data_IF_509753523127
#
_entry.id   IF_509753523127
#
_cell.length_a   1.000
_cell.length_b   1.000
_cell.length_c   1.000
_cell.angle_alpha   90.00
_cell.angle_beta   90.00
_cell.angle_gamma   90.00
#
_symmetry.space_group_name_H-M   'P 1'
#
loop_
_entity.id
_entity.type
_entity.pdbx_description
1 polymer ?
#
# COMPACT_ATOMS: atom_id res chain seq x y z
N UNK A 1 89.27 36.51 40.53
CA UNK A 1 89.11 34.76 40.37
C UNK A 1 88.39 34.72 39.44
N UNK A 2 88.80 32.99 39.61
CA UNK A 2 87.90 31.68 38.36
C UNK A 2 86.80 31.90 38.01
N UNK A 3 86.34 31.73 36.83
CA UNK A 3 86.46 30.54 35.65
C UNK A 3 86.65 29.36 35.54
N UNK A 4 84.98 29.18 35.21
CA UNK A 4 84.50 27.77 35.18
C UNK A 4 83.46 28.05 33.68
N UNK A 5 84.20 27.48 32.26
CA UNK A 5 83.65 27.57 30.90
C UNK A 5 82.27 25.92 31.25
N UNK A 6 81.47 26.20 30.25
CA UNK A 6 81.02 24.88 29.53
C UNK A 6 80.79 25.17 28.19
N UNK A 7 81.55 24.61 27.16
CA UNK A 7 81.23 24.75 25.80
C UNK A 7 80.68 23.79 24.86
N UNK A 8 80.28 23.85 23.47
CA UNK A 8 80.20 22.99 22.62
C UNK A 8 79.09 21.76 23.31
N UNK A 9 78.09 20.65 22.10
CA UNK A 9 78.73 20.99 20.83
C UNK A 9 77.36 20.84 19.84
N UNK A 10 77.68 20.84 18.61
CA UNK A 10 76.92 20.68 17.31
C UNK A 10 76.39 19.22 16.94
N UNK A 11 75.24 19.48 15.89
CA UNK A 11 75.06 18.12 14.51
C UNK A 11 75.18 17.05 15.22
N UNK A 12 74.52 16.73 14.67
CA UNK A 12 73.87 16.13 13.12
C UNK A 12 72.55 15.25 13.33
N UNK A 13 71.62 15.39 12.08
CA UNK A 13 70.38 14.58 11.58
C UNK A 13 70.82 13.19 11.02
N UNK A 14 69.84 12.39 11.01
CA UNK A 14 69.26 11.42 10.20
C UNK A 14 68.07 11.03 10.20
N UNK A 15 67.85 10.97 8.89
CA UNK A 15 66.35 10.18 8.67
C UNK A 15 65.85 9.09 8.97
N UNK A 16 64.90 8.95 9.63
CA UNK A 16 64.33 7.33 9.15
C UNK A 16 62.83 8.11 8.74
N UNK A 17 62.69 7.58 7.49
CA UNK A 17 61.41 7.31 6.53
C UNK A 17 60.61 6.07 7.25
N UNK A 18 59.29 6.30 7.98
CA UNK A 18 58.56 5.20 8.29
C UNK A 18 56.95 5.37 7.37
N UNK A 19 57.15 4.91 6.31
CA UNK A 19 56.32 4.54 4.94
C UNK A 19 54.99 3.48 5.92
N UNK A 20 54.01 4.47 6.04
CA UNK A 20 52.44 3.41 6.13
C UNK A 20 51.38 3.34 5.63
N UNK A 21 50.86 2.32 5.20
CA UNK A 21 50.10 2.21 4.27
C UNK A 21 48.84 2.77 4.34
N UNK A 22 48.61 3.30 3.21
CA UNK A 22 47.09 3.91 2.74
C UNK A 22 46.06 2.92 2.89
N UNK A 23 45.36 2.70 4.07
CA UNK A 23 44.09 1.84 3.92
C UNK A 23 42.73 2.90 3.32
N UNK A 24 42.47 2.90 2.25
CA UNK A 24 41.46 3.27 1.80
C UNK A 24 40.44 2.61 1.61
N UNK A 25 39.48 2.61 3.03
CA UNK A 25 38.53 1.95 2.96
C UNK A 25 36.99 2.66 2.39
N UNK A 26 37.02 1.66 1.29
CA UNK A 26 35.45 1.42 0.16
C UNK A 26 34.26 1.78 0.69
N UNK A 27 33.92 2.96 0.95
CA UNK A 27 32.36 2.78 1.87
C UNK A 27 31.14 1.92 0.60
N UNK A 28 31.37 0.66 1.16
CA UNK A 28 30.21 0.23 0.53
C UNK A 28 28.63 0.39 1.06
N UNK A 29 27.63 0.71 0.04
CA UNK A 29 27.07 1.50 0.95
C UNK A 29 25.57 0.16 0.75
N UNK A 30 25.94 -0.81 2.06
CA UNK A 30 25.37 -2.07 2.02
C UNK A 30 23.54 -1.94 2.57
N UNK A 31 22.54 -2.11 1.33
CA UNK A 31 21.58 -1.93 1.53
C UNK A 31 21.15 -3.13 2.02
N UNK A 32 20.40 -3.00 3.07
CA UNK A 32 19.48 -3.92 4.14
C UNK A 32 18.76 -5.15 3.01
N UNK A 33 19.06 -5.86 2.92
CA UNK A 33 18.40 -7.24 2.06
C UNK A 33 18.19 -8.71 2.55
N UNK A 34 17.20 -9.18 2.71
CA UNK A 34 16.59 -9.89 3.29
C UNK A 34 16.84 -11.74 3.00
N UNK A 35 16.67 -12.52 2.92
CA UNK A 35 16.93 -14.11 2.31
C UNK A 35 15.29 -14.96 3.12
N UNK A 36 15.05 -14.97 2.09
CA UNK A 36 13.93 -16.27 2.14
C UNK A 36 14.55 -17.54 1.81
N UNK A 37 13.39 -18.00 2.52
CA UNK A 37 14.03 -20.04 3.11
C UNK A 37 11.77 -20.51 2.62
N UNK A 38 11.83 -21.49 1.64
CA UNK A 38 11.10 -22.10 1.42
C UNK A 38 10.52 -23.14 1.83
N UNK A 39 9.03 -23.77 1.94
CA UNK A 39 8.39 -24.75 2.42
C UNK A 39 7.48 -25.34 1.62
N UNK A 40 7.92 -26.28 0.99
CA UNK A 40 6.83 -27.00 0.48
C UNK A 40 5.47 -27.83 1.06
N UNK A 41 4.43 -27.85 0.74
CA UNK A 41 3.00 -28.93 1.06
C UNK A 41 2.48 -29.17 -0.14
N UNK A 42 2.18 -30.51 -0.16
CA UNK A 42 1.61 -31.27 -1.25
C UNK A 42 0.31 -31.73 -0.84
N UNK A 43 -0.48 -31.76 -1.93
CA UNK A 43 -1.85 -32.03 -1.80
C UNK A 43 -2.57 -32.66 -2.76
N UNK A 44 -3.39 -33.56 -3.17
CA UNK A 44 -3.98 -33.71 -4.60
C UNK A 44 -5.30 -33.11 -4.51
N UNK A 45 -6.24 -33.20 -5.24
CA UNK A 45 -7.50 -33.00 -6.26
C UNK A 45 -8.19 -34.10 -5.98
N UNK A 46 -9.51 -34.14 -5.42
CA UNK A 46 -10.84 -34.89 -6.43
C UNK A 46 -11.92 -34.60 -5.29
N UNK A 47 -13.04 -34.57 -6.76
CA UNK A 47 -14.07 -33.51 -5.76
C UNK A 47 -15.43 -34.03 -5.82
N UNK A 48 -16.51 -33.48 -5.15
CA UNK A 48 -17.94 -33.52 -5.30
C UNK A 48 -18.96 -32.78 -6.16
N UNK A 49 -19.54 -33.08 -6.43
CA UNK A 49 -20.61 -32.13 -6.89
C UNK A 49 -22.17 -32.23 -6.70
N UNK A 50 -23.28 -31.46 -7.00
CA UNK A 50 -24.45 -31.30 -7.22
C UNK A 50 -25.65 -31.68 -6.49
N UNK A 51 -26.87 -30.83 -5.80
CA UNK A 51 -27.93 -31.20 -5.64
C UNK A 51 -28.20 -31.63 -4.01
N UNK A 52 -29.48 -31.51 -3.52
CA UNK A 52 -30.81 -30.57 -3.57
C UNK A 52 -31.19 -30.27 -2.58
N UNK A 53 -32.19 -29.30 -2.83
CA UNK A 53 -33.54 -28.73 -2.01
C UNK A 53 -33.68 -28.92 -0.62
N UNK A 54 -34.54 -28.24 0.29
CA UNK A 54 -35.93 -27.62 -0.15
C UNK A 54 -36.32 -26.63 1.05
N UNK A 55 -36.99 -25.61 0.69
CA UNK A 55 -37.93 -24.55 1.48
C UNK A 55 -37.62 -24.18 2.39
N UNK A 56 -38.24 -22.94 3.11
CA UNK A 56 -39.59 -21.69 2.50
C UNK A 56 -39.42 -20.56 2.74
N UNK A 57 -40.11 -19.33 2.32
CA UNK A 57 -41.82 -19.52 1.95
C UNK A 57 -41.70 -17.98 1.99
N UNK A 58 -43.17 -17.76 1.36
CA UNK A 58 -43.68 -16.86 1.77
C UNK A 58 -43.14 -15.73 0.52
N UNK A 59 -43.75 -15.03 -0.45
CA UNK A 59 -45.05 -14.75 -0.79
C UNK A 59 -45.32 -13.24 -0.08
N UNK A 60 -45.86 -12.67 -1.05
CA UNK A 60 -46.84 -12.55 -2.49
C UNK A 60 -47.06 -11.25 -3.32
N UNK A 61 -47.98 -11.11 -3.92
CA UNK A 61 -48.00 -10.08 -5.09
C UNK A 61 -48.77 -8.88 -5.08
N UNK A 62 -48.41 -7.98 -5.67
CA UNK A 62 -48.80 -6.40 -5.38
C UNK A 62 -48.64 -5.55 -6.91
N UNK A 63 -49.92 -5.56 -7.53
CA UNK A 63 -50.30 -5.00 -8.65
C UNK A 63 -50.46 -3.47 -8.69
N UNK A 64 -49.43 -2.46 -9.77
CA UNK A 64 -49.19 -1.34 -9.80
C UNK A 64 -49.36 -0.54 -11.12
N UNK A 65 -50.42 -0.17 -11.68
CA UNK A 65 -50.12 0.14 -12.60
C UNK A 65 -50.23 1.63 -12.88
N UNK A 66 -49.76 2.35 -13.89
CA UNK A 66 -48.87 4.02 -13.65
C UNK A 66 -48.18 4.29 -15.01
N UNK A 67 -49.66 4.48 -15.84
CA UNK A 67 -49.36 5.18 -17.37
C UNK A 67 -48.97 6.88 -17.21
N UNK A 68 -47.78 7.18 -17.94
CA UNK A 68 -47.47 8.24 -18.64
C UNK A 68 -46.80 8.77 -19.56
N UNK A 69 -47.69 8.45 -20.40
CA UNK A 69 -46.98 8.94 -22.25
C UNK A 69 -46.64 10.30 -22.50
N UNK A 70 -45.62 10.61 -22.95
CA UNK A 70 -45.58 11.74 -24.30
C UNK A 70 -44.88 10.96 -25.10
N UNK A 71 -45.24 12.02 -26.34
CA UNK A 71 -44.63 11.30 -27.27
C UNK A 71 -43.82 11.96 -28.42
N UNK A 72 -42.86 11.56 -29.09
CA UNK A 72 -41.83 12.21 -29.95
C UNK A 72 -41.43 11.32 -31.42
N UNK A 73 -42.11 11.63 -32.48
CA UNK A 73 -41.84 10.90 -33.84
C UNK A 73 -40.38 10.64 -34.29
N UNK A 74 -40.47 9.24 -34.31
CA UNK A 74 -40.77 8.52 -35.27
C UNK A 74 -39.78 8.90 -36.41
N UNK A 75 -39.26 8.33 -37.17
CA UNK A 75 -38.41 8.04 -38.22
C UNK A 75 -38.02 6.53 -38.53
N UNK A 76 -38.93 5.43 -39.90
CA UNK A 76 -38.86 4.26 -40.03
C UNK A 76 -37.27 3.79 -40.78
N UNK A 77 -37.23 2.40 -40.32
CA UNK A 77 -36.50 2.04 -41.35
C UNK A 77 -37.13 -0.12 -41.06
N UNK A 78 -38.00 -0.63 -41.79
CA UNK A 78 -38.33 -1.82 -42.18
C UNK A 78 -36.69 -2.81 -42.53
N UNK A 79 -36.70 -3.37 -41.69
CA UNK A 79 -36.08 -4.98 -42.06
C UNK A 79 -36.04 -5.87 -40.70
N UNK A 80 -37.08 -7.12 -41.48
CA UNK A 80 -37.33 -8.27 -40.91
C UNK A 80 -35.62 -9.51 -41.63
N UNK A 81 -35.57 -9.71 -40.58
CA UNK A 81 -34.26 -10.74 -40.45
C UNK A 81 -34.05 -11.22 -39.43
N UNK A 82 -34.51 -12.71 -39.70
CA UNK A 82 -34.30 -14.07 -38.34
C UNK A 82 -32.48 -13.94 -38.30
N UNK A 83 -31.81 -14.11 -37.16
CA UNK A 83 -30.40 -14.19 -37.36
C UNK A 83 -30.26 -14.30 -36.01
N UNK A 84 -29.78 -15.46 -35.36
CA UNK A 84 -29.32 -15.50 -34.12
C UNK A 84 -27.68 -15.43 -34.26
N UNK A 85 -27.33 -14.17 -34.41
CA UNK A 85 -25.92 -13.69 -34.40
C UNK A 85 -25.25 -13.92 -33.13
N UNK A 86 -24.07 -14.38 -32.65
CA UNK A 86 -23.08 -14.16 -31.35
C UNK A 86 -22.21 -12.77 -31.21
N UNK A 87 -22.69 -11.84 -30.61
CA UNK A 87 -22.61 -10.22 -30.72
C UNK A 87 -21.01 -10.21 -30.72
N UNK A 88 -20.78 -9.53 -31.84
CA UNK A 88 -19.64 -9.00 -31.90
C UNK A 88 -19.27 -8.22 -30.94
N UNK A 89 -18.17 -8.59 -30.07
CA UNK A 89 -17.68 -7.51 -28.76
C UNK A 89 -16.64 -6.60 -29.01
N UNK A 90 -16.86 -5.43 -28.88
CA UNK A 90 -15.94 -4.24 -29.05
C UNK A 90 -15.11 -4.14 -28.45
N UNK A 91 -14.12 -3.59 -29.71
CA UNK A 91 -12.78 -3.78 -28.85
C UNK A 91 -12.47 -2.52 -27.87
N UNK A 92 -11.26 -2.26 -27.16
CA UNK A 92 -10.74 -1.64 -26.14
C UNK A 92 -10.60 -0.20 -26.47
N UNK A 93 -9.84 0.12 -27.93
CA UNK A 93 -9.72 1.13 -28.16
C UNK A 93 -8.37 1.69 -27.19
N UNK A 94 -8.11 3.20 -26.79
CA UNK A 94 -7.12 3.43 -26.28
C UNK A 94 -7.47 3.20 -25.03
N UNK A 95 -6.86 2.64 -24.19
CA UNK A 95 -6.95 2.12 -22.55
C UNK A 95 -6.56 3.71 -21.82
N UNK A 96 -6.75 3.86 -20.44
CA UNK A 96 -6.54 5.02 -19.77
C UNK A 96 -6.75 4.39 -18.06
N UNK A 97 -5.72 5.03 -17.44
CA UNK A 97 -6.08 4.92 -15.69
C UNK A 97 -6.51 6.06 -15.18
N UNK A 98 -7.52 5.15 -13.85
CA UNK A 98 -8.34 5.79 -13.41
C UNK A 98 -8.28 5.00 -11.63
N UNK A 99 -7.75 6.11 -10.76
CA UNK A 99 -8.17 5.86 -9.34
C UNK A 99 -9.33 5.67 -8.76
N UNK A 100 -9.39 4.45 -8.22
CA UNK A 100 -10.68 4.00 -7.62
C UNK A 100 -9.98 3.74 -5.82
N UNK A 101 -10.71 5.07 -5.30
CA UNK A 101 -10.47 4.68 -3.94
C UNK A 101 -10.25 4.01 -3.00
N UNK A 102 -10.62 2.89 -3.60
CA UNK A 102 -10.47 1.25 -2.57
C UNK A 102 -9.40 0.21 -3.44
N UNK A 103 -8.86 0.56 -4.71
CA UNK A 103 -8.74 -0.04 -5.48
C UNK A 103 -7.44 0.58 -6.04
N UNK A 104 -7.26 1.63 -5.73
CA UNK A 104 -5.34 2.69 -6.17
C UNK A 104 -6.41 2.84 -7.76
N UNK A 105 -4.76 2.69 -8.78
CA UNK A 105 -5.27 2.78 -10.35
C UNK A 105 -5.64 1.83 -10.95
N UNK A 106 -6.51 1.77 -11.53
CA UNK A 106 -7.33 0.31 -12.85
C UNK A 106 -7.68 0.82 -13.84
N UNK A 107 -7.01 0.11 -14.92
CA UNK A 107 -7.04 0.03 -16.33
C UNK A 107 -8.64 0.01 -16.90
N UNK A 108 -8.98 0.92 -17.50
CA UNK A 108 -10.02 1.17 -18.61
C UNK A 108 -10.24 1.40 -19.40
N UNK A 109 -11.03 0.70 -20.59
CA UNK A 109 -11.31 1.09 -21.76
C UNK A 109 -11.96 2.55 -22.08
N UNK A 110 -11.66 2.70 -23.47
CA UNK A 110 -12.33 4.12 -24.26
C UNK A 110 -13.81 4.49 -24.10
N UNK A 111 -14.59 3.29 -23.17
CA UNK A 111 -15.72 3.82 -22.57
C UNK A 111 -16.03 3.88 -20.90
N UNK A 112 -14.69 3.65 -20.32
CA UNK A 112 -14.46 3.35 -18.97
C UNK A 112 -14.87 2.50 -18.29
N UNK A 113 -15.45 1.15 -18.88
CA UNK A 113 -15.41 0.17 -18.82
C UNK A 113 -14.26 -0.73 -18.22
N UNK A 114 -14.24 -0.63 -16.80
CA UNK A 114 -13.23 -1.69 -15.40
C UNK A 114 -12.79 -2.53 -16.84
N UNK A 115 -11.53 -3.00 -16.45
CA UNK A 115 -10.54 -4.35 -17.16
C UNK A 115 -10.22 -5.06 -15.61
N UNK A 116 -10.60 -6.59 -16.25
CA UNK A 116 -9.95 -7.29 -15.34
C UNK A 116 -9.18 -8.60 -15.51
N UNK A 117 -8.41 -8.89 -14.60
CA UNK A 117 -7.53 -10.61 -14.83
C UNK A 117 -8.25 -10.74 -14.27
N UNK A 118 -8.20 -12.52 -14.16
CA UNK A 118 -8.17 -13.91 -13.55
C UNK A 118 -7.16 -14.53 -13.20
N UNK A 119 -7.21 -15.16 -12.42
CA UNK A 119 -5.94 -15.52 -11.55
C UNK A 119 -5.38 -17.31 -11.60
N UNK A 120 -6.91 -17.81 -12.56
CA UNK A 120 -6.35 -19.30 -13.09
C UNK A 120 -5.58 -19.24 -14.76
N UNK A 121 -5.60 -17.86 -15.14
CA UNK A 121 -4.85 -17.24 -16.01
C UNK A 121 -3.02 -17.56 -16.16
N UNK A 122 -2.51 -17.76 -17.21
CA UNK A 122 -1.05 -17.45 -17.06
C UNK A 122 -0.70 -16.31 -17.76
N UNK A 123 0.44 -15.66 -17.29
CA UNK A 123 1.02 -14.75 -18.11
C UNK A 123 1.91 -14.66 -18.44
N UNK A 124 2.83 -15.58 -18.50
CA UNK A 124 4.11 -16.06 -19.28
C UNK A 124 4.03 -17.77 -19.21
N UNK A 125 3.93 -18.46 -20.90
CA UNK A 125 3.31 -17.89 -21.64
C UNK A 125 1.87 -17.08 -21.09
N UNK A 126 1.20 -15.99 -22.26
CA UNK A 126 0.07 -15.77 -21.98
C UNK A 126 -0.64 -17.21 -22.17
N UNK A 127 -1.89 -17.20 -21.36
CA UNK A 127 -2.81 -18.07 -21.67
C UNK A 127 -4.27 -17.63 -21.00
N UNK A 128 -5.39 -17.73 -21.56
CA UNK A 128 -7.23 -17.60 -21.02
C UNK A 128 -6.92 -19.19 -21.10
N UNK A 129 -7.88 -19.03 -19.48
CA UNK A 129 -8.31 -20.32 -18.64
C UNK A 129 -9.94 -20.28 -19.08
N UNK A 130 -10.40 -18.90 -18.82
CA UNK A 130 -11.19 -18.53 -19.16
C UNK A 130 -12.31 -18.48 -20.48
N UNK A 131 -13.02 -19.86 -20.68
CA UNK A 131 -14.18 -20.33 -21.62
C UNK A 131 -15.33 -20.72 -21.83
N UNK A 132 -15.98 -20.74 -22.77
CA UNK A 132 -17.09 -20.99 -22.28
C UNK A 132 -17.86 -20.17 -22.03
N UNK A 133 -18.84 -20.84 -21.02
CA UNK A 133 -20.08 -19.70 -19.63
C UNK A 133 -19.02 -18.78 -19.01
N UNK A 134 -18.08 -19.07 -19.06
CA UNK A 134 -16.88 -18.13 -18.12
C UNK A 134 -16.86 -16.65 -19.16
N UNK A 135 -16.72 -17.07 -20.37
CA UNK A 135 -16.22 -16.14 -21.41
C UNK A 135 -17.65 -15.16 -21.64
N UNK A 136 -19.18 -15.66 -21.56
CA UNK A 136 -20.26 -15.04 -21.55
C UNK A 136 -20.20 -13.89 -20.13
N UNK A 137 -19.65 -14.72 -18.73
CA UNK A 137 -19.57 -13.80 -17.74
C UNK A 137 -18.64 -12.79 -17.53
N UNK A 138 -17.37 -13.06 -18.26
CA UNK A 138 -16.46 -12.30 -18.56
C UNK A 138 -15.64 -11.96 -19.87
N UNK A 139 -16.59 -11.26 -20.29
CA UNK A 139 -16.42 -10.82 -22.06
C UNK A 139 -14.52 -10.40 -22.19
N UNK A 140 -14.10 -11.46 -23.06
CA UNK A 140 -12.89 -11.36 -23.12
C UNK A 140 -12.71 -9.95 -24.30
N UNK A 141 -11.61 -9.23 -24.00
CA UNK A 141 -11.30 -7.97 -24.91
C UNK A 141 -10.52 -8.34 -25.87
N UNK A 142 -10.96 -7.79 -27.23
CA UNK A 142 -10.31 -8.19 -28.51
C UNK A 142 -8.91 -7.51 -28.51
N UNK A 143 -8.09 -8.21 -28.86
CA UNK A 143 -6.71 -7.46 -28.94
C UNK A 143 -6.50 -6.42 -30.30
N UNK A 144 -7.66 -6.24 -31.10
CA UNK A 144 -7.78 -5.20 -32.08
C UNK A 144 -7.92 -3.83 -31.50
N UNK A 145 -6.77 -2.93 -32.10
CA UNK A 145 -7.04 -1.44 -32.08
C UNK A 145 -6.72 -0.84 -30.62
N UNK A 146 -6.34 -1.52 -29.69
CA UNK A 146 -5.81 -1.11 -28.71
C UNK A 146 -4.62 -0.60 -28.21
N UNK A 147 -4.42 1.12 -27.70
CA UNK A 147 -3.59 1.86 -27.65
C UNK A 147 -3.48 2.08 -26.60
N UNK A 148 -1.88 2.11 -25.59
CA UNK A 148 -1.69 2.69 -24.10
C UNK A 148 -1.89 4.15 -24.47
N UNK A 149 -2.30 4.66 -23.13
CA UNK A 149 -2.52 6.25 -22.38
C UNK A 149 -1.42 6.46 -21.36
N UNK A 150 -1.13 7.94 -21.03
CA UNK A 150 -0.58 7.80 -19.80
C UNK A 150 -0.62 6.94 -18.80
N UNK A 151 0.51 6.23 -18.24
CA UNK A 151 0.32 5.40 -17.06
C UNK A 151 0.48 3.88 -17.18
N UNK A 152 0.06 3.67 -19.10
CA UNK A 152 0.47 1.99 -19.17
C UNK A 152 1.65 2.58 -20.39
N UNK A 153 2.78 1.41 -19.78
CA UNK A 153 3.54 1.25 -21.09
C UNK A 153 3.47 0.42 -22.11
N UNK A 154 3.72 1.02 -23.18
CA UNK A 154 3.22 0.51 -24.69
C UNK A 154 3.71 -0.51 -25.01
N UNK A 155 4.79 -1.04 -24.08
CA UNK A 155 5.41 -2.41 -24.24
C UNK A 155 4.88 -3.76 -23.74
N UNK A 156 4.47 -3.16 -22.45
CA UNK A 156 3.28 -4.22 -21.62
C UNK A 156 2.27 -4.73 -22.52
N UNK A 157 1.31 -4.17 -23.79
CA UNK A 157 0.28 -4.76 -24.70
C UNK A 157 0.94 -5.40 -25.70
N UNK A 158 0.17 -6.73 -25.22
CA UNK A 158 0.31 -7.64 -26.06
C UNK A 158 -1.13 -8.28 -26.36
N UNK A 159 -0.97 -9.50 -27.35
CA UNK A 159 -2.45 -10.14 -27.21
C UNK A 159 -2.36 -12.07 -26.94
N UNK A 160 -2.77 -12.88 -26.90
CA UNK A 160 -3.21 -14.00 -26.88
C UNK A 160 -3.93 -14.59 -27.65
N UNK A 161 -3.59 -15.84 -28.69
CA UNK A 161 -4.66 -16.37 -29.29
C UNK A 161 -5.51 -17.36 -28.20
N UNK A 162 -6.81 -17.07 -28.56
CA UNK A 162 -7.75 -18.57 -27.24
C UNK A 162 -8.21 -19.87 -28.19
N UNK A 163 -8.42 -20.68 -27.51
CA UNK A 163 -8.63 -21.42 -27.93
C UNK A 163 -9.83 -21.65 -28.93
N UNK A 164 -11.01 -20.80 -29.22
CA UNK A 164 -11.88 -20.45 -30.43
C UNK A 164 -11.01 -19.95 -31.30
N UNK A 165 -10.13 -19.83 -31.52
CA UNK A 165 -9.06 -19.20 -32.68
C UNK A 165 -9.02 -17.61 -32.72
N UNK A 166 -9.99 -16.78 -31.81
CA UNK A 166 -9.94 -15.44 -31.64
C UNK A 166 -8.55 -14.84 -31.01
N UNK A 167 -8.07 -13.42 -30.87
CA UNK A 167 -7.31 -13.00 -30.63
C UNK A 167 -7.35 -11.89 -29.58
N UNK A 168 -7.54 -11.97 -28.33
CA UNK A 168 -7.86 -11.30 -26.69
C UNK A 168 -6.19 -10.17 -26.50
N UNK A 169 -6.69 -9.33 -26.20
CA UNK A 169 -5.48 -8.23 -25.35
C UNK A 169 -5.29 -8.63 -24.35
N UNK A 170 -3.42 -8.28 -24.24
CA UNK A 170 -3.09 -8.82 -23.04
C UNK A 170 -2.27 -7.24 -22.72
N UNK A 171 -2.13 -7.23 -20.85
CA UNK A 171 -1.27 -6.00 -20.24
C UNK A 171 -0.43 -7.38 -19.54
N UNK A 172 0.69 -6.57 -19.35
CA UNK A 172 2.09 -7.16 -18.74
C UNK A 172 1.82 -9.06 -19.16
N UNK A 173 1.66 -9.40 -20.16
CA UNK A 173 0.95 -10.88 -20.45
C UNK A 173 -0.29 -11.54 -19.78
N UNK A 174 -1.06 -10.87 -19.29
CA UNK A 174 -2.71 -11.22 -18.30
C UNK A 174 -3.29 -11.15 -19.62
N UNK A 175 -4.44 -12.02 -19.81
CA UNK A 175 -5.30 -12.23 -20.62
C UNK A 175 -6.76 -10.81 -19.83
N UNK A 176 -6.98 -9.77 -20.82
CA UNK A 176 -8.43 -8.58 -20.45
C UNK A 176 -9.72 -9.03 -20.86
N UNK A 177 -10.24 -8.98 -19.59
CA UNK A 177 -11.84 -9.15 -19.85
C UNK A 177 -12.77 -8.46 -19.19
N UNK A 178 -13.60 -7.90 -19.77
CA UNK A 178 -14.29 -6.89 -18.95
C UNK A 178 -15.48 -7.92 -18.27
N UNK A 179 -16.36 -7.52 -17.28
CA UNK A 179 -17.37 -8.03 -16.43
C UNK A 179 -19.34 -8.08 -16.88
N UNK A 180 -19.54 -8.63 -16.89
CA UNK A 180 -20.86 -8.93 -17.63
C UNK A 180 -22.16 -7.99 -16.98
N UNK A 181 -21.79 -8.01 -15.38
CA UNK A 181 -22.63 -7.34 -14.25
C UNK A 181 -22.01 -6.10 -13.72
N UNK A 182 -21.04 -4.77 -14.63
CA UNK A 182 -20.90 -4.11 -15.22
C UNK A 182 -21.86 -2.97 -15.70
N UNK A 183 -22.63 -2.32 -15.39
CA UNK A 183 -23.79 -1.98 -15.64
C UNK A 183 -23.19 -0.53 -16.21
N UNK A 184 -22.27 0.26 -15.67
CA UNK A 184 -22.32 1.62 -16.01
C UNK A 184 -20.70 1.78 -16.10
N UNK A 185 -19.77 2.29 -16.82
CA UNK A 185 -19.03 3.10 -16.40
C UNK A 185 -18.52 3.66 -15.55
N UNK A 186 -17.18 2.82 -14.95
CA UNK A 186 -16.73 3.22 -13.73
C UNK A 186 -16.93 2.26 -12.66
N UNK A 187 -17.76 1.04 -12.67
CA UNK A 187 -18.44 0.05 -12.28
C UNK A 187 -17.45 -0.93 -12.18
N UNK A 188 -16.95 -1.37 -10.54
CA UNK A 188 -16.02 -1.93 -10.67
C UNK A 188 -16.86 -3.36 -9.69
N UNK A 189 -17.49 -3.88 -9.95
CA UNK A 189 -18.43 -4.89 -9.71
C UNK A 189 -17.74 -6.51 -9.70
N UNK A 190 -16.98 -6.30 -10.59
CA UNK A 190 -16.10 -7.81 -10.94
C UNK A 190 -14.82 -8.10 -9.56
N UNK A 191 -14.17 -7.09 -8.86
CA UNK A 191 -13.32 -7.28 -8.63
C UNK A 191 -13.92 -8.11 -6.99
N UNK A 192 -12.76 -9.18 -7.18
CA UNK A 192 -13.30 -10.06 -5.85
C UNK A 192 -13.73 -11.16 -6.00
N UNK A 193 -15.15 -11.30 -7.01
CA UNK A 193 -15.98 -12.19 -7.58
C UNK A 193 -14.93 -13.50 -7.57
N UNK A 194 -15.72 -14.61 -6.70
CA UNK A 194 -15.06 -15.96 -6.91
C UNK A 194 -13.50 -15.93 -5.59
N UNK A 195 -13.02 -14.86 -5.12
CA UNK A 195 -11.93 -14.43 -4.86
C UNK A 195 -10.43 -14.45 -5.90
N UNK A 196 -11.13 -14.60 -7.45
CA UNK A 196 -9.45 -14.91 -8.72
C UNK A 196 -10.16 -14.44 -9.52
N UNK A 197 -11.31 -13.07 -9.33
CA UNK A 197 -11.37 -11.72 -10.13
C UNK A 197 -10.92 -11.41 -10.00
N UNK A 198 -9.84 -10.14 -10.75
CA UNK A 198 -9.71 -8.75 -9.87
C UNK A 198 -9.50 -7.80 -11.35
N UNK A 199 -9.90 -6.51 -10.88
CA UNK A 199 -9.60 -5.47 -11.21
C UNK A 199 -8.14 -5.47 -11.57
N UNK A 200 -7.90 -4.70 -12.98
CA UNK A 200 -6.18 -4.99 -13.72
C UNK A 200 -5.91 -3.61 -13.41
N UNK A 201 -4.58 -3.65 -13.09
CA UNK A 201 -3.78 -2.50 -12.65
C UNK A 201 -2.79 -2.71 -13.98
N UNK A 202 -2.17 -0.92 -14.01
CA UNK A 202 -1.39 -0.36 -15.17
C UNK A 202 0.07 -1.33 -15.54
N UNK A 203 0.26 -2.14 -14.40
CA UNK A 203 1.19 -2.98 -14.46
C UNK A 203 1.17 -4.28 -14.57
N UNK A 204 -0.24 -4.67 -14.99
CA UNK A 204 -1.01 -5.78 -15.38
C UNK A 204 -1.51 -7.13 -14.06
N UNK A 205 -1.19 -6.45 -13.16
CA UNK A 205 -1.47 -7.26 -11.45
C UNK A 205 -2.81 -6.85 -11.52
N UNK A 206 -3.18 -7.19 -10.35
CA UNK A 206 -4.08 -6.82 -8.93
C UNK A 206 -4.52 -5.53 -9.20
N UNK A 207 -5.22 -5.22 -9.25
CA UNK A 207 -5.56 -3.49 -9.34
C UNK A 207 -5.86 -3.55 -7.56
N UNK A 208 -5.17 -2.89 -6.66
CA UNK A 208 -5.75 -2.77 -5.21
C UNK A 208 -5.19 -1.94 -4.25
N UNK A 209 -5.38 -1.02 -4.06
CA UNK A 209 -4.40 -0.05 -3.25
C UNK A 209 -3.79 -0.57 -2.12
N UNK A 210 -2.66 -0.73 -2.72
CA UNK A 210 -1.19 -1.54 -1.86
C UNK A 210 -1.67 -0.48 -0.44
N UNK A 211 -2.49 -0.75 0.54
CA UNK A 211 -2.49 -0.20 1.80
C UNK A 211 -1.39 -0.19 2.13
N UNK A 212 -1.29 1.46 2.39
CA UNK A 212 -0.25 2.18 2.86
C UNK A 212 0.11 2.21 4.26
N UNK A 213 0.98 1.46 4.71
CA UNK A 213 1.39 0.30 5.88
C UNK A 213 2.17 1.39 6.49
N UNK A 214 2.72 2.48 5.66
CA UNK A 214 3.30 3.23 7.01
C UNK A 214 3.04 4.80 6.25
N UNK A 215 2.62 6.35 6.83
CA UNK A 215 2.58 7.37 6.11
C UNK A 215 2.90 8.31 6.92
N UNK A 216 3.94 9.14 6.15
CA UNK A 216 4.38 10.60 7.11
C UNK A 216 3.03 11.65 6.95
N UNK A 217 2.10 12.42 8.11
CA UNK A 217 1.30 12.94 8.28
C UNK A 217 1.72 14.07 9.27
N UNK A 218 1.47 15.58 8.55
CA UNK A 218 1.69 16.82 9.34
C UNK A 218 0.82 16.58 10.53
N UNK A 219 1.10 16.37 11.91
CA UNK A 219 0.34 16.50 13.26
C UNK A 219 0.40 18.43 13.78
N UNK A 220 -0.27 19.07 14.04
CA UNK A 220 -0.07 20.50 14.55
C UNK A 220 1.13 20.80 15.46
N UNK A 221 1.03 19.98 16.66
CA UNK A 221 2.08 19.86 17.95
C UNK A 221 3.78 19.44 17.38
N UNK A 222 3.51 18.42 16.32
CA UNK A 222 4.67 17.95 16.13
C UNK A 222 5.51 17.76 14.70
N UNK A 223 5.09 18.44 14.13
CA UNK A 223 4.86 18.62 12.80
C UNK A 223 4.60 17.31 12.14
N UNK A 224 5.55 16.81 10.90
CA UNK A 224 5.51 15.63 10.15
C UNK A 224 6.14 14.57 10.76
N UNK A 225 5.04 13.85 11.56
CA UNK A 225 5.14 12.31 12.01
C UNK A 225 5.00 11.38 11.45
N UNK A 226 5.24 9.82 11.66
CA UNK A 226 4.53 9.23 10.81
C UNK A 226 3.57 7.84 11.85
N UNK A 227 2.61 7.99 11.02
CA UNK A 227 1.83 6.76 11.47
C UNK A 227 1.65 5.54 10.62
N UNK A 228 1.26 3.95 11.28
CA UNK A 228 0.87 3.19 10.40
C UNK A 228 -0.23 2.65 9.98
N UNK A 229 -1.04 1.78 9.68
CA UNK A 229 -2.03 1.37 8.41
C UNK A 229 -3.42 1.87 9.26
N UNK A 230 -3.25 2.15 10.48
CA UNK A 230 -4.82 2.14 11.53
C UNK A 230 -4.43 3.71 11.76
N UNK A 231 -3.56 4.75 11.23
CA UNK A 231 -2.86 6.10 11.82
C UNK A 231 -2.75 6.19 13.84
N UNK A 232 -1.87 4.84 13.89
CA UNK A 232 -1.25 5.05 14.92
C UNK A 232 -0.15 6.03 14.80
N UNK A 233 0.12 6.67 16.22
CA UNK A 233 1.42 7.37 15.64
C UNK A 233 3.08 6.34 16.49
N UNK A 234 3.36 6.73 15.76
CA UNK A 234 4.97 5.48 16.08
C UNK A 234 6.02 6.17 16.76
N UNK A 235 6.51 5.49 17.12
CA UNK A 235 7.16 6.30 18.59
C UNK A 235 8.79 4.81 18.61
N UNK A 236 9.83 5.91 18.92
CA UNK A 236 11.26 5.26 19.14
C UNK A 236 11.66 5.43 20.75
N UNK A 237 12.45 4.73 20.95
CA UNK A 237 12.48 4.97 22.46
C UNK A 237 14.46 5.27 22.86
N UNK A 238 14.42 5.76 23.42
CA UNK A 238 16.04 7.16 23.67
C UNK A 238 17.08 5.52 24.68
N UNK A 239 16.51 4.21 25.19
CA UNK A 239 17.05 3.28 25.33
C UNK A 239 17.46 2.24 24.38
N UNK A 240 16.71 2.22 23.14
CA UNK A 240 17.21 1.65 22.36
C UNK A 240 18.61 2.27 21.64
N UNK A 241 18.92 0.98 20.70
CA UNK A 241 20.33 1.17 19.80
C UNK A 241 19.82 0.90 18.37
N UNK A 242 20.54 1.55 17.58
CA UNK A 242 20.43 2.08 16.30
C UNK A 242 21.17 0.99 15.61
N UNK A 243 22.29 1.34 15.68
CA UNK A 243 23.45 0.21 15.38
C UNK A 243 24.49 -0.68 16.32
N UNK A 244 24.71 -2.13 16.63
CA UNK A 244 23.41 -3.34 16.40
C UNK A 244 22.08 -2.86 16.50
N UNK A 245 21.14 -2.92 15.74
CA UNK A 245 19.92 -2.90 15.92
C UNK A 245 19.04 -3.34 17.17
N UNK A 246 18.58 -2.95 18.48
CA UNK A 246 18.75 -3.81 19.74
C UNK A 246 17.50 -2.71 20.38
N UNK A 247 16.29 -3.57 20.19
CA UNK A 247 15.15 -3.16 21.63
C UNK A 247 15.74 -3.53 23.08
N UNK A 248 15.33 -2.61 23.68
CA UNK A 248 15.32 -2.59 25.24
C UNK A 248 14.25 -3.19 26.18
N UNK A 249 13.05 -2.25 24.98
CA UNK A 249 12.01 -2.40 25.55
C UNK A 249 11.51 -4.11 25.39
N UNK A 250 11.19 -4.42 26.92
CA UNK A 250 11.50 -6.16 26.73
C UNK A 250 9.89 -6.32 28.10
N UNK A 251 9.55 -6.99 28.32
CA UNK A 251 8.57 -7.71 29.36
C UNK A 251 7.71 -6.86 29.64
N UNK A 252 7.18 -6.11 30.66
CA UNK A 252 6.11 -5.07 30.83
C UNK A 252 6.07 -3.69 30.60
N UNK A 253 7.67 -3.50 29.74
CA UNK A 253 7.29 -2.51 28.93
C UNK A 253 6.69 -2.63 27.34
N UNK A 254 6.56 -4.00 26.99
CA UNK A 254 5.91 -4.52 25.69
C UNK A 254 4.26 -4.42 26.13
N UNK A 255 4.20 -4.47 27.30
CA UNK A 255 2.41 -4.46 27.53
C UNK A 255 1.76 -3.37 27.51
N UNK A 256 2.80 -1.93 27.39
CA UNK A 256 2.33 -0.49 27.07
C UNK A 256 3.01 0.37 25.95
N UNK A 257 3.86 -0.78 25.18
CA UNK A 257 4.69 0.02 23.89
C UNK A 257 4.90 -1.46 23.09
N UNK A 258 3.93 -1.02 22.15
CA UNK A 258 3.55 -2.60 20.97
C UNK A 258 4.49 -2.46 19.79
N UNK A 259 5.77 -3.44 19.81
CA UNK A 259 6.10 -3.45 18.28
C UNK A 259 5.40 -2.74 17.08
N UNK A 260 6.13 -2.25 16.41
CA UNK A 260 5.51 -1.63 14.99
C UNK A 260 5.96 -3.24 14.35
N UNK A 261 4.65 -3.51 13.58
CA UNK A 261 5.18 -4.85 12.56
C UNK A 261 6.00 -4.42 11.37
N UNK A 262 6.96 -4.93 10.61
CA UNK A 262 7.38 -4.77 9.27
C UNK A 262 6.32 -4.44 8.17
N UNK A 263 6.85 -3.59 7.66
CA UNK A 263 6.11 -2.81 6.64
C UNK A 263 6.52 -2.99 4.72
N UNK A 264 6.28 -3.22 3.64
CA UNK A 264 6.51 -3.13 2.64
C UNK A 264 6.96 -1.62 1.70
N UNK A 265 8.30 -2.22 1.48
CA UNK A 265 9.09 -0.64 0.72
C UNK A 265 8.07 -0.11 -0.51
N UNK A 266 6.86 -0.89 -1.24
CA UNK A 266 5.89 -0.17 -1.73
C UNK A 266 5.14 0.13 -1.56
N UNK A 267 4.73 0.12 0.16
CA UNK A 267 3.63 0.84 0.71
C UNK A 267 3.95 1.67 1.83
N UNK A 268 4.71 2.82 1.26
CA UNK A 268 5.03 3.79 2.01
C UNK A 268 4.59 5.13 1.09
N UNK A 269 4.16 6.08 2.32
CA UNK A 269 3.55 7.42 1.43
C UNK A 269 4.74 8.71 2.48
N UNK A 270 5.00 9.43 1.71
CA UNK A 270 6.03 10.75 2.27
C UNK A 270 7.27 10.21 3.18
N UNK A 271 7.05 8.88 2.95
CA UNK A 271 8.78 8.32 4.15
C UNK A 271 9.73 7.53 3.09
N UNK A 272 10.79 8.02 2.93
CA UNK A 272 12.35 7.73 1.91
C UNK A 272 12.34 6.07 2.19
N UNK A 273 12.53 5.06 1.09
CA UNK A 273 12.20 3.64 1.13
C UNK A 273 13.53 3.09 1.43
N UNK A 274 15.18 3.83 1.83
CA UNK A 274 16.22 3.68 2.34
C UNK A 274 15.68 3.49 3.98
N UNK A 275 15.08 4.79 4.77
CA UNK A 275 15.11 4.35 5.65
C UNK A 275 14.52 3.64 6.87
N UNK A 276 13.15 3.20 5.49
CA UNK A 276 12.58 1.68 6.15
C UNK A 276 13.40 0.59 6.45
N UNK A 277 13.20 -0.54 7.30
CA UNK A 277 13.98 -1.49 7.73
C UNK A 277 13.28 -2.57 8.50
N UNK A 278 13.58 -3.62 8.52
CA UNK A 278 13.22 -4.53 9.67
C UNK A 278 13.95 -5.51 10.23
N UNK A 279 14.14 -5.53 11.43
CA UNK A 279 15.14 -6.49 11.93
C UNK A 279 14.47 -7.39 12.68
N UNK A 280 15.02 -8.79 12.77
CA UNK A 280 14.87 -9.73 14.03
C UNK A 280 15.60 -9.49 15.43
N UNK A 281 14.20 -9.63 16.37
CA UNK A 281 13.96 -9.62 17.32
C UNK A 281 15.01 -10.40 18.16
N UNK A 282 15.47 -10.66 19.72
CA UNK A 282 16.01 -11.61 20.37
C UNK A 282 14.96 -12.63 20.80
N UNK A 283 13.89 -12.28 20.63
CA UNK A 283 12.64 -13.46 20.94
C UNK A 283 12.59 -14.02 19.42
N UNK A 284 13.27 -14.04 18.67
CA UNK A 284 12.90 -14.32 17.19
C UNK A 284 11.63 -13.31 16.43
N UNK A 285 10.62 -12.79 16.90
CA UNK A 285 10.11 -11.88 15.94
C UNK A 285 10.47 -10.89 15.16
N UNK A 286 10.06 -10.23 14.01
CA UNK A 286 10.17 -9.17 13.52
C UNK A 286 9.60 -7.39 13.99
N UNK A 287 10.30 -6.77 14.03
CA UNK A 287 9.95 -5.02 14.28
C UNK A 287 10.57 -4.66 13.55
N UNK A 288 9.36 -3.46 13.22
CA UNK A 288 9.87 -2.24 11.77
C UNK A 288 10.76 -1.47 12.51
N UNK A 289 11.60 -0.92 11.69
CA UNK A 289 13.09 -0.14 11.95
C UNK A 289 12.74 1.26 10.72
N UNK A 290 13.20 2.13 11.69
CA UNK A 290 13.01 3.73 10.68
C UNK A 290 14.40 4.24 10.68
N UNK A 291 15.05 4.80 10.16
CA UNK A 291 17.02 5.33 10.19
C UNK A 291 17.05 4.34 11.19
N UNK A 292 17.02 2.81 10.98
CA UNK A 292 17.48 1.96 11.87
C UNK A 292 17.22 2.46 13.41
N UNK A 293 16.30 3.21 13.72
CA UNK A 293 15.76 2.71 15.12
C UNK A 293 14.73 1.74 15.34
N UNK A 294 14.32 1.36 15.88
CA UNK A 294 13.18 0.07 16.76
C UNK A 294 11.80 0.97 16.81
N UNK A 295 10.65 0.66 15.88
CA UNK A 295 9.67 1.88 16.07
C UNK A 295 8.69 0.92 17.03
N UNK A 296 8.05 1.35 17.47
CA UNK A 296 6.50 0.97 18.50
C UNK A 296 5.19 1.78 18.42
N UNK A 297 4.08 1.14 18.23
CA UNK A 297 2.92 2.46 19.17
C UNK A 297 2.61 2.28 20.16
N UNK A 298 1.47 3.08 20.85
CA UNK A 298 1.48 3.27 22.20
C UNK A 298 0.23 2.73 22.30
N UNK A 299 -0.09 1.83 23.98
CA UNK A 299 -1.17 1.58 23.92
C UNK A 299 -2.18 2.69 24.93
N UNK A 300 -2.11 4.08 24.73
CA UNK A 300 -2.61 4.97 25.35
C UNK A 300 -3.43 5.89 24.36
N UNK A 301 -3.14 5.82 22.63
CA UNK A 301 -3.22 6.34 21.94
C UNK A 301 -4.47 5.53 21.38
N UNK A 302 -5.68 5.96 21.90
CA UNK A 302 -6.76 5.35 21.25
C UNK A 302 -7.25 5.73 20.23
N UNK A 303 -7.06 6.79 19.12
CA UNK A 303 -7.82 7.46 18.07
C UNK A 303 -6.46 7.62 17.16
N UNK A 304 -7.10 7.36 15.86
CA UNK A 304 -5.78 7.78 14.85
C UNK A 304 -5.30 9.21 15.33
N UNK A 305 -3.89 9.35 15.00
CA UNK A 305 -3.26 11.01 14.92
C UNK A 305 -3.21 11.50 16.56
N UNK A 306 -3.69 10.63 17.58
CA UNK A 306 -3.23 10.77 19.14
C UNK A 306 -2.01 10.87 18.94
N UNK A 307 -0.87 11.60 19.87
CA UNK A 307 -0.08 11.86 20.10
C UNK A 307 0.79 11.53 22.02
N UNK A 308 -0.10 10.82 22.46
CA UNK A 308 -0.42 10.27 23.77
C UNK A 308 0.89 9.93 24.64
N UNK A 309 2.16 9.23 22.97
CA UNK A 309 3.31 8.79 23.87
C UNK A 309 4.71 9.84 23.67
N UNK A 310 4.15 11.05 23.33
CA UNK A 310 5.45 11.93 23.00
C UNK A 310 5.85 12.21 24.22
N UNK A 311 7.19 11.98 24.56
CA UNK A 311 8.26 12.73 25.85
C UNK A 311 7.62 11.64 26.92
N UNK A 312 7.02 10.71 27.00
CA UNK A 312 6.30 9.79 27.97
C UNK A 312 7.92 9.68 28.94
N UNK A 313 7.93 9.64 29.65
CA UNK A 313 8.43 9.73 30.70
C UNK A 313 10.48 9.94 30.28
N UNK A 314 10.16 10.82 29.55
CA UNK A 314 11.32 11.80 28.67
C UNK A 314 11.80 10.91 28.11
N UNK A 315 11.84 9.72 27.45
CA UNK A 315 12.52 8.47 26.69
C UNK A 315 11.52 8.21 25.50
N UNK A 316 10.55 8.72 25.40
CA UNK A 316 9.88 8.13 24.32
C UNK A 316 9.22 9.26 23.32
N UNK A 317 9.75 9.23 21.98
CA UNK A 317 9.64 10.10 21.34
C UNK A 317 8.78 9.92 19.78
N UNK A 318 8.14 10.56 18.99
CA UNK A 318 7.02 10.19 17.94
C UNK A 318 7.99 10.33 16.90
N UNK A 319 8.55 9.30 15.56
CA UNK A 319 9.34 8.80 14.51
C UNK A 319 8.53 10.49 13.67
N UNK A 320 9.59 11.18 13.25
CA UNK A 320 9.51 11.94 11.92
C UNK A 320 9.69 11.27 10.63
N UNK A 321 9.05 12.29 9.47
CA UNK A 321 9.19 11.41 7.93
C UNK A 321 10.77 10.78 7.50
N UNK A 322 11.57 11.65 8.22
CA UNK A 322 13.43 11.68 7.96
C UNK A 322 13.84 10.53 9.16
N UNK A 323 12.96 9.86 10.23
CA UNK A 323 13.08 9.18 11.29
C UNK A 323 14.06 9.11 12.26
N UNK A 324 14.12 10.56 12.32
CA UNK A 324 14.26 11.56 13.68
C UNK A 324 13.27 11.35 15.13
N UNK A 325 13.57 12.14 15.93
CA UNK A 325 12.71 12.64 16.86
C UNK A 325 11.91 13.50 16.59
N UNK A 326 10.40 13.71 16.64
CA UNK A 326 9.70 15.14 16.87
C UNK A 326 10.20 15.75 18.10
N UNK A 327 10.44 17.07 17.88
CA UNK A 327 10.61 17.91 19.10
C UNK A 327 9.56 19.12 19.84
N UNK A 328 8.20 18.64 18.63
CA UNK A 328 7.38 19.56 19.53
C UNK A 328 6.57 18.45 21.34
N UNK A 329 6.18 19.28 21.81
CA UNK A 329 5.66 18.99 22.76
C UNK A 329 3.69 19.34 22.71
N UNK A 330 3.64 18.32 23.39
CA UNK A 330 1.98 18.32 23.16
C UNK A 330 1.28 19.26 24.03
N UNK A 331 0.55 20.35 23.36
CA UNK A 331 0.00 21.12 24.72
C UNK A 331 -1.40 20.44 24.91
N UNK A 332 -1.92 19.89 25.81
CA UNK A 332 -2.86 19.51 26.61
C UNK A 332 -3.84 20.50 26.30
N UNK A 333 -4.96 19.98 25.47
CA UNK A 333 -6.13 20.85 25.41
C UNK A 333 -7.02 20.17 26.43
N UNK A 334 -7.02 21.08 27.43
CA UNK A 334 -7.63 20.74 28.79
C UNK A 334 -8.86 21.10 28.05
N UNK A 335 -9.69 19.76 28.93
CA UNK A 335 -10.76 19.55 29.19
C UNK A 335 -11.63 20.94 29.88
N UNK A 336 -13.02 21.47 28.97
CA UNK A 336 -13.07 22.89 29.31
C UNK A 336 -14.13 22.79 30.38
N UNK A 337 -13.08 22.82 31.71
CA UNK A 337 -13.64 23.23 33.01
C UNK A 337 -14.14 24.34 33.39
N UNK A 338 -15.57 24.35 33.76
CA UNK A 338 -15.72 26.50 33.45
C UNK A 338 -15.89 26.59 35.33
N UNK A 339 -14.78 26.67 35.53
CA UNK A 339 -14.88 27.82 36.89
C UNK A 339 -15.47 28.75 36.75
N UNK A 340 -16.78 28.91 37.08
CA UNK A 340 -17.65 30.09 37.60
C UNK A 340 -16.89 30.93 38.28
N UNK A 341 -16.35 32.06 38.49
CA UNK A 341 -15.84 33.09 39.05
C UNK A 341 -16.95 34.45 39.65
N UNK A 342 -17.39 33.99 40.71
CA UNK A 342 -18.15 34.52 41.45
C UNK A 342 -17.48 35.64 42.32
N UNK A 343 -17.58 37.26 41.77
CA UNK A 343 -17.23 38.16 42.37
C UNK A 343 -18.09 38.59 43.69
N UNK A 344 -16.95 38.82 44.50
CA UNK A 344 -17.64 39.51 45.80
C UNK A 344 -16.94 41.03 46.07
N UNK A 345 -17.71 41.73 45.52
CA UNK A 345 -17.42 43.57 45.79
C UNK A 345 -17.73 43.63 47.32
N UNK A 346 -16.42 44.03 48.06
CA UNK A 346 -16.90 44.37 49.50
C UNK A 346 -16.60 46.16 49.43
N UNK A 347 -18.25 46.80 49.29
CA UNK A 347 -17.95 48.21 49.64
C UNK A 347 -18.44 48.71 51.32
N UNK A 348 -17.34 48.96 51.30
CA UNK A 348 -17.55 50.16 52.70
C UNK A 348 -16.99 51.32 52.70
N UNK A 349 -18.60 52.26 53.22
CA UNK A 349 -18.17 53.31 53.32
C UNK A 349 -18.86 53.57 54.60
N UNK A 350 -18.46 55.21 55.46
CA UNK A 350 -18.49 56.17 56.31
C UNK A 350 -17.89 55.53 58.04
#
# INVERSE_FOLDING_TARGET
MRSTRNTRNTNKRRHVALASAAVVVALMASACGTSGGTAQGNGTVQPAGDSSEAADGYGGAGDGYGSGADKGSAQTGKGEGKGKGKGKRAAAKTLAVRDVAKLGEVVTDSKGWTLYRFDEDTASPPRSSCEGACAEAWPPVPAADATAADGIAPERLGKVKRADGSWQLTLAGWPVYRYAKDTAPGDTKGHGVGGTWNALAPDGKKAGRSAVQLTAVDNADLGTILTDAKGRTLYRFDKDTAWPMKSHCKGACLDTWKPAKPVSKDKLSGVAKKLVGTYKRADGTEQLAVDCWPVYWFTGDEQPGDVNGQNKQGLWHAVTDKGGKAKGEVTSSGSGDTGDSSDTGSGGGY
#
